data_IF_172317949871
#
_entry.id   IF_172317949871
#
_cell.length_a   1.000
_cell.length_b   1.000
_cell.length_c   1.000
_cell.angle_alpha   90.00
_cell.angle_beta   90.00
_cell.angle_gamma   90.00
#
_symmetry.space_group_name_H-M   'P 1'
#
loop_
_entity.id
_entity.type
_entity.pdbx_description
1 polymer ?
#
# COMPACT_ATOMS: atom_id res chain seq x y z
N UNK A 1 -6.91 -41.66 4.07
CA UNK A 1 -6.42 -41.91 3.14
C UNK A 1 -7.15 -41.00 2.18
N UNK A 2 -8.09 -40.58 2.08
CA UNK A 2 -8.97 -39.65 1.03
C UNK A 2 -8.61 -38.07 0.81
N UNK A 3 -7.96 -37.77 2.04
CA UNK A 3 -7.81 -36.63 2.38
C UNK A 3 -6.20 -35.96 2.07
N UNK A 4 -4.95 -37.05 1.51
CA UNK A 4 -3.99 -36.38 0.93
C UNK A 4 -3.77 -35.67 -0.34
N UNK A 5 -4.85 -36.49 -1.53
CA UNK A 5 -4.69 -35.87 -2.52
C UNK A 5 -4.80 -34.07 -2.96
N UNK A 6 -6.09 -34.09 -2.16
CA UNK A 6 -6.82 -32.55 -2.07
C UNK A 6 -5.18 -31.41 -1.78
N UNK A 7 -4.64 -31.75 -0.13
CA UNK A 7 -3.41 -31.44 0.12
C UNK A 7 -1.80 -31.46 -0.73
N UNK A 8 -2.07 -32.25 -1.95
CA UNK A 8 -1.16 -32.12 -2.62
C UNK A 8 -1.40 -31.25 -3.88
N UNK A 9 -2.32 -31.08 -4.05
CA UNK A 9 -2.95 -30.24 -5.14
C UNK A 9 -2.98 -28.95 -4.95
N UNK A 10 -3.84 -28.57 -3.62
CA UNK A 10 -3.62 -27.66 -3.35
C UNK A 10 -2.05 -26.57 -3.06
N UNK A 11 -1.05 -27.48 -3.02
CA UNK A 11 0.12 -27.12 -2.44
C UNK A 11 0.77 -26.85 -3.82
N UNK A 12 0.65 -28.07 -4.50
CA UNK A 12 1.49 -27.72 -5.90
C UNK A 12 0.68 -26.29 -6.57
N UNK A 13 -1.07 -26.07 -6.62
CA UNK A 13 -1.26 -24.86 -6.81
C UNK A 13 -0.73 -23.63 -6.39
N UNK A 14 -0.44 -23.33 -4.89
CA UNK A 14 0.12 -22.39 -4.55
C UNK A 14 1.72 -22.19 -4.67
N UNK A 15 2.14 -23.60 -4.89
CA UNK A 15 4.07 -23.44 -5.72
C UNK A 15 3.84 -23.09 -6.99
N UNK A 16 2.74 -23.40 -7.74
CA UNK A 16 2.91 -22.95 -9.13
C UNK A 16 2.57 -21.22 -9.49
N UNK A 17 1.80 -20.75 -8.65
CA UNK A 17 1.34 -19.37 -8.34
C UNK A 17 2.61 -18.65 -7.83
N UNK A 18 3.35 -19.08 -6.80
CA UNK A 18 4.56 -18.17 -6.27
C UNK A 18 5.47 -18.39 -7.08
N UNK A 19 5.65 -19.23 -8.12
CA UNK A 19 6.85 -19.24 -8.94
C UNK A 19 6.68 -18.62 -10.69
N UNK A 20 5.29 -17.94 -10.83
CA UNK A 20 4.91 -17.05 -11.56
C UNK A 20 4.91 -15.26 -10.92
N UNK A 21 5.37 -15.39 -9.91
CA UNK A 21 5.77 -14.58 -9.31
C UNK A 21 7.32 -13.94 -8.79
N UNK A 22 8.16 -14.58 -9.46
CA UNK A 22 9.35 -14.49 -9.63
C UNK A 22 9.37 -13.14 -10.07
N UNK A 23 10.11 -12.32 -10.12
CA UNK A 23 10.42 -10.95 -10.41
C UNK A 23 11.22 -11.46 -11.54
N UNK A 24 11.08 -11.16 -12.77
CA UNK A 24 12.11 -11.89 -13.90
C UNK A 24 13.29 -10.69 -13.85
N UNK A 25 14.42 -11.20 -12.83
CA UNK A 25 15.75 -10.92 -12.07
C UNK A 25 16.47 -11.07 -13.72
N UNK A 26 15.92 -10.16 -15.45
CA UNK A 26 16.72 -9.91 -15.90
C UNK A 26 17.71 -8.84 -15.62
N UNK A 27 18.61 -8.43 -16.27
CA UNK A 27 18.93 -7.32 -16.42
C UNK A 27 18.19 -5.89 -16.64
N UNK A 28 17.04 -5.73 -16.31
CA UNK A 28 16.07 -4.69 -16.78
C UNK A 28 16.65 -3.36 -16.06
N UNK A 29 16.55 -2.33 -17.14
CA UNK A 29 16.50 -1.39 -16.93
C UNK A 29 16.05 -0.83 -15.94
N UNK A 30 16.93 0.33 -15.05
CA UNK A 30 16.52 1.32 -14.29
C UNK A 30 14.52 1.68 -14.30
N UNK A 31 13.48 1.64 -13.59
CA UNK A 31 12.71 2.19 -13.51
C UNK A 31 13.04 3.29 -13.90
N UNK A 32 12.22 3.86 -15.50
CA UNK A 32 12.31 5.21 -15.86
C UNK A 32 11.98 6.05 -14.78
N UNK A 33 12.35 7.31 -14.91
CA UNK A 33 12.23 8.30 -13.76
C UNK A 33 10.51 8.75 -14.16
N UNK A 34 9.59 8.46 -15.13
CA UNK A 34 8.43 8.14 -15.49
C UNK A 34 7.77 7.09 -14.18
N UNK A 35 8.19 6.04 -14.30
CA UNK A 35 7.95 4.90 -13.73
C UNK A 35 7.89 5.29 -12.23
N UNK A 36 9.21 5.90 -11.78
CA UNK A 36 8.78 5.90 -10.23
C UNK A 36 8.45 7.19 -10.08
N UNK A 37 8.12 8.22 -10.51
CA UNK A 37 7.11 9.44 -10.92
C UNK A 37 5.64 8.87 -10.14
N UNK A 38 5.04 8.08 -11.11
CA UNK A 38 3.92 7.13 -11.25
C UNK A 38 3.88 6.28 -9.92
N UNK A 39 4.69 5.58 -9.29
CA UNK A 39 5.11 4.89 -8.44
C UNK A 39 5.04 5.85 -7.02
N UNK A 40 5.43 6.94 -6.79
CA UNK A 40 5.51 8.02 -6.16
C UNK A 40 3.74 8.58 -5.83
N UNK A 41 3.48 8.87 -7.03
CA UNK A 41 1.91 9.34 -6.82
C UNK A 41 0.82 8.38 -6.58
N UNK A 42 1.21 7.18 -7.00
CA UNK A 42 0.13 5.74 -6.23
C UNK A 42 0.30 4.95 -5.11
N UNK A 43 1.44 5.55 -4.74
CA UNK A 43 1.92 5.77 -2.92
C UNK A 43 1.37 6.74 -1.99
N UNK A 44 1.49 7.66 -2.72
CA UNK A 44 0.60 9.19 -2.33
C UNK A 44 -1.12 9.18 -2.12
N UNK A 45 -1.53 8.73 -3.14
CA UNK A 45 -3.00 8.28 -3.44
C UNK A 45 -3.24 6.83 -2.80
N UNK A 46 -2.73 6.35 -2.49
CA UNK A 46 -2.84 5.12 -1.34
C UNK A 46 -2.73 5.54 0.27
N UNK A 47 -1.64 6.45 0.58
CA UNK A 47 -2.09 6.70 1.91
C UNK A 47 -2.68 7.99 2.19
N UNK A 48 -3.16 8.90 1.30
CA UNK A 48 -4.22 9.78 1.24
C UNK A 48 -5.65 9.12 1.62
N UNK A 49 -5.70 7.83 0.59
CA UNK A 49 -6.95 6.26 0.62
C UNK A 49 -7.16 5.97 2.31
N UNK A 50 -5.98 5.85 2.46
CA UNK A 50 -6.19 5.23 3.81
C UNK A 50 -6.32 5.80 5.18
N UNK A 51 -6.51 7.28 4.93
CA UNK A 51 -6.76 8.70 5.45
C UNK A 51 -8.44 8.80 5.13
N UNK A 52 -8.65 8.36 4.06
CA UNK A 52 -10.60 9.18 3.91
C UNK A 52 -11.31 7.25 4.60
N UNK A 53 -10.63 6.17 4.17
CA UNK A 53 -10.93 4.96 4.72
C UNK A 53 -11.02 5.14 6.27
N UNK A 54 -10.65 5.77 7.42
CA UNK A 54 -10.42 5.82 8.39
C UNK A 54 -11.23 7.26 8.63
N UNK A 55 -11.00 8.01 8.10
CA UNK A 55 -12.09 9.06 8.53
C UNK A 55 -13.78 8.57 8.84
N UNK A 56 -14.06 7.57 7.10
CA UNK A 56 -14.96 7.07 6.88
C UNK A 56 -15.73 6.20 7.94
N UNK A 57 -14.46 5.46 8.79
CA UNK A 57 -15.14 4.64 9.53
C UNK A 57 -15.31 4.88 11.17
N UNK A 58 -14.45 6.20 11.50
CA UNK A 58 -15.02 7.87 12.24
C UNK A 58 -16.48 7.58 12.10
N UNK A 59 -16.79 8.61 11.23
CA UNK A 59 -17.97 8.42 11.15
C UNK A 59 -19.27 7.77 11.48
N UNK A 60 -18.73 6.15 11.00
CA UNK A 60 -20.17 4.90 11.13
C UNK A 60 -20.15 4.60 12.73
N UNK A 61 -18.33 4.86 13.07
CA UNK A 61 -18.76 4.55 14.70
C UNK A 61 -19.50 5.55 15.48
N UNK A 62 -19.56 6.81 14.98
CA UNK A 62 -20.14 8.13 16.03
C UNK A 62 -21.66 7.64 15.13
N UNK A 63 -22.30 7.29 13.82
CA UNK A 63 -23.20 7.14 13.75
C UNK A 63 -23.87 5.78 14.33
N UNK A 64 -23.75 5.04 14.54
CA UNK A 64 -23.65 3.72 15.45
C UNK A 64 -24.23 4.07 17.26
N UNK A 65 -22.96 4.94 17.77
CA UNK A 65 -23.36 5.68 18.80
C UNK A 65 -23.95 6.29 18.82
N UNK A 66 -24.32 7.08 18.11
CA UNK A 66 -25.79 8.09 18.07
C UNK A 66 -26.97 7.54 17.72
N UNK A 67 -27.04 6.78 17.40
CA UNK A 67 -28.44 5.33 17.34
C UNK A 67 -28.74 4.86 18.54
N UNK A 68 -27.37 4.35 18.66
CA UNK A 68 -28.03 3.43 20.53
C UNK A 68 -28.43 4.59 21.28
N UNK A 69 -28.19 5.80 21.18
CA UNK A 69 -28.67 6.65 22.51
C UNK A 69 -29.57 7.09 21.97
N UNK A 70 -30.21 7.57 20.03
CA UNK A 70 -31.76 7.48 20.06
C UNK A 70 -32.52 6.81 20.62
N UNK A 71 -32.22 5.76 20.62
CA UNK A 71 -33.04 4.16 20.88
C UNK A 71 -33.12 3.93 22.25
N UNK A 72 -31.83 4.16 23.14
CA UNK A 72 -32.17 4.63 24.47
C UNK A 72 -33.17 5.81 25.12
N UNK A 73 -32.99 6.71 24.56
CA UNK A 73 -33.65 7.93 24.99
C UNK A 73 -35.30 7.61 24.47
N UNK A 74 -35.83 6.94 23.31
CA UNK A 74 -36.86 6.63 23.03
C UNK A 74 -37.60 4.99 23.84
N UNK A 75 -36.66 4.52 24.31
CA UNK A 75 -36.73 3.36 25.19
C UNK A 75 -36.76 4.20 27.00
N UNK A 76 -36.92 5.15 26.93
CA UNK A 76 -37.25 5.52 28.37
C UNK A 76 -36.21 5.37 29.35
N UNK A 77 -35.00 4.79 28.67
CA UNK A 77 -33.38 4.25 29.31
C UNK A 77 -33.11 5.46 30.42
N UNK A 78 -32.30 5.68 31.12
CA UNK A 78 -31.16 6.88 31.66
C UNK A 78 -30.27 6.46 30.50
N UNK A 79 -29.79 7.52 29.96
CA UNK A 79 -28.47 7.59 28.97
C UNK A 79 -27.47 8.77 30.14
N UNK A 80 -26.46 7.78 29.89
CA UNK A 80 -25.27 8.52 30.98
C UNK A 80 -24.70 9.47 29.53
N UNK A 81 -23.84 11.03 29.84
CA UNK A 81 -23.52 11.39 28.94
C UNK A 81 -22.62 10.67 28.08
N UNK A 82 -22.30 11.56 26.99
CA UNK A 82 -21.46 10.44 26.40
C UNK A 82 -20.42 11.46 26.53
N UNK A 83 -19.08 10.25 26.49
CA UNK A 83 -18.00 10.70 26.56
C UNK A 83 -17.12 11.21 25.39
N UNK A 84 -16.49 12.50 25.94
CA UNK A 84 -16.44 13.22 24.47
C UNK A 84 -14.99 12.53 23.75
N UNK A 85 -15.37 12.14 22.50
CA UNK A 85 -14.68 11.63 21.30
C UNK A 85 -13.76 12.72 20.86
N UNK A 86 -12.42 11.96 20.61
CA UNK A 86 -11.94 13.80 19.20
C UNK A 86 -12.92 13.42 18.13
N UNK A 87 -13.00 14.32 17.69
CA UNK A 87 -13.67 14.17 16.17
C UNK A 87 -12.90 13.57 15.40
N UNK A 88 -13.80 13.58 14.16
CA UNK A 88 -13.07 12.95 12.77
C UNK A 88 -12.27 13.38 11.86
N UNK A 89 -11.46 13.56 12.01
CA UNK A 89 -10.43 14.18 11.00
C UNK A 89 -10.77 13.48 9.63
N UNK A 90 -11.13 15.10 8.65
CA UNK A 90 -11.52 14.84 7.12
C UNK A 90 -9.90 15.31 6.63
N UNK A 91 -9.41 13.83 6.03
CA UNK A 91 -8.34 14.40 5.47
C UNK A 91 -8.02 15.62 3.82
N UNK A 92 -9.13 15.98 4.05
CA UNK A 92 -9.29 17.06 2.73
C UNK A 92 -9.15 16.06 1.63
N UNK A 93 -9.14 17.18 0.28
CA UNK A 93 -8.49 16.43 -1.43
C UNK A 93 -7.81 16.25 -1.33
N UNK A 94 -7.28 15.25 -2.45
CA UNK A 94 -5.84 14.58 -2.80
C UNK A 94 -5.13 16.03 -3.48
N UNK A 95 -3.62 16.27 -2.70
CA UNK A 95 -3.33 17.22 -3.44
C UNK A 95 -2.17 16.41 -3.38
N UNK A 96 -1.28 16.45 -4.58
CA UNK A 96 -0.01 16.01 -4.85
C UNK A 96 1.18 16.63 -5.72
N UNK A 97 1.78 17.36 -5.15
CA UNK A 97 3.10 18.02 -5.53
C UNK A 97 4.37 17.28 -5.93
N UNK A 98 4.48 16.85 -7.16
CA UNK A 98 6.03 15.80 -7.35
C UNK A 98 7.23 16.24 -6.85
N UNK A 99 7.82 15.16 -5.91
CA UNK A 99 9.20 16.03 -5.56
C UNK A 99 10.25 16.19 -6.53
N UNK A 100 10.82 17.40 -6.57
CA UNK A 100 11.64 17.76 -7.40
C UNK A 100 12.66 16.61 -7.71
N UNK A 101 12.99 16.27 -9.17
CA UNK A 101 14.10 15.20 -9.44
C UNK A 101 15.29 15.93 -8.91
N UNK A 102 15.76 15.45 -7.66
CA UNK A 102 17.27 15.53 -7.50
C UNK A 102 18.14 15.00 -9.06
N UNK A 103 18.98 15.79 -9.49
CA UNK A 103 19.66 14.91 -10.75
C UNK A 103 20.45 13.78 -10.40
N UNK A 104 20.47 12.93 -10.96
CA UNK A 104 21.17 11.87 -10.67
C UNK A 104 22.80 11.90 -10.81
N UNK A 105 23.72 11.90 -9.09
CA UNK A 105 24.60 11.90 -8.92
C UNK A 105 25.56 10.81 -10.21
N UNK A 106 26.46 11.80 -11.23
CA UNK A 106 27.07 11.75 -12.11
C UNK A 106 27.42 9.92 -12.40
N UNK A 107 27.10 8.91 -12.95
CA UNK A 107 27.24 7.84 -13.18
C UNK A 107 29.05 7.53 -12.97
N UNK A 108 29.45 6.61 -11.39
CA UNK A 108 30.56 6.25 -11.41
C UNK A 108 31.59 5.72 -12.47
N UNK A 109 32.38 6.10 -13.09
CA UNK A 109 33.05 5.53 -14.68
C UNK A 109 33.45 4.45 -14.21
N UNK A 110 33.15 3.57 -15.46
CA UNK A 110 33.00 1.56 -15.73
C UNK A 110 35.01 1.61 -15.23
N UNK A 111 35.42 0.64 -14.47
CA UNK A 111 36.55 0.53 -14.55
C UNK A 111 37.49 0.00 -15.88
N UNK A 112 38.62 0.87 -15.81
CA UNK A 112 39.34 0.67 -17.03
C UNK A 112 39.28 -0.90 -17.43
N UNK A 113 38.95 -1.55 -18.67
CA UNK A 113 39.58 -2.67 -19.04
C UNK A 113 41.09 -2.71 -19.49
N UNK A 114 42.17 -3.34 -19.03
CA UNK A 114 43.32 -3.21 -19.34
C UNK A 114 43.24 -4.29 -20.62
N UNK A 115 43.77 -4.15 -22.02
CA UNK A 115 43.94 -4.89 -22.93
C UNK A 115 45.09 -5.17 -23.31
N UNK A 116 45.54 -6.28 -23.82
CA UNK A 116 46.39 -6.77 -24.55
C UNK A 116 47.65 -8.02 -23.71
N UNK A 117 48.57 -8.78 -24.75
CA UNK A 117 48.26 -8.88 -26.09
C UNK A 117 48.60 -11.02 -26.13
N UNK A 118 47.79 -10.81 -27.48
CA UNK A 118 48.62 -12.31 -27.59
C UNK A 118 49.85 -12.67 -28.25
N UNK A 119 50.07 -13.81 -28.09
CA UNK A 119 51.27 -14.11 -28.36
C UNK A 119 51.94 -15.82 -28.42
N UNK A 120 51.95 -16.10 -29.53
CA UNK A 120 51.95 -17.13 -30.64
C UNK A 120 52.28 -18.54 -29.67
#
# INVERSE_FOLDING_TARGET
>A
MKTMPVAVAAAALLVSTTLLMAPAWGKLPPPSDEAKAKAAENAAKAAWSGKVEAYKLCKSMDATAAHYYAQAKTAGKEVKPPVATAPCADPGPFVYTPPAATPAAAAAAPPAVAAAPAKK
#
